data_IF_799365952243
#
_entry.id   IF_799365952243
#
_cell.length_a   1.000
_cell.length_b   1.000
_cell.length_c   1.000
_cell.angle_alpha   90.00
_cell.angle_beta   90.00
_cell.angle_gamma   90.00
#
_symmetry.space_group_name_H-M   'P 1'
#
loop_
_entity.id
_entity.type
_entity.pdbx_description
1 polymer ?
#
# COMPACT_ATOMS: atom_id res chain seq x y z
N UNK A 1 -32.52 16.85 1.59
CA UNK A 1 -31.16 17.46 1.15
C UNK A 1 -30.38 18.30 2.02
N UNK A 2 -29.17 17.34 2.93
CA UNK A 2 -28.47 18.64 4.00
C UNK A 2 -27.45 18.94 3.16
N UNK A 3 -26.69 20.48 3.86
CA UNK A 3 -26.13 21.13 3.00
C UNK A 3 -24.32 20.34 3.69
N UNK A 4 -24.12 19.14 3.63
CA UNK A 4 -22.89 18.59 4.69
C UNK A 4 -21.93 18.04 3.36
N UNK A 5 -22.79 18.03 2.29
CA UNK A 5 -21.96 17.31 0.90
C UNK A 5 -20.55 18.34 -0.04
N UNK A 6 -21.11 19.26 0.59
CA UNK A 6 -19.91 20.28 -0.22
C UNK A 6 -18.56 20.52 0.24
N UNK A 7 -17.63 19.96 1.35
CA UNK A 7 -16.62 20.56 1.60
C UNK A 7 -15.67 19.36 1.96
N UNK A 8 -15.55 18.14 1.91
CA UNK A 8 -14.60 17.12 1.47
C UNK A 8 -13.52 17.70 0.11
N UNK A 9 -12.52 18.70 0.81
CA UNK A 9 -11.07 18.75 0.18
C UNK A 9 -10.73 17.65 -0.51
N UNK A 10 -9.86 17.48 -1.75
CA UNK A 10 -8.83 17.19 -2.45
C UNK A 10 -7.46 17.23 -1.27
N UNK A 11 -7.55 17.89 -0.17
CA UNK A 11 -6.10 17.59 0.84
C UNK A 11 -5.48 16.61 0.82
N UNK A 12 -4.02 16.86 0.57
CA UNK A 12 -3.34 15.14 0.89
C UNK A 12 -3.17 15.45 2.61
N UNK A 13 -3.11 13.85 2.87
CA UNK A 13 -2.96 13.68 4.29
C UNK A 13 -1.99 13.82 5.17
N UNK A 14 -2.54 15.24 5.87
CA UNK A 14 -1.82 15.86 6.72
C UNK A 14 -1.37 14.47 8.07
N UNK A 15 -0.38 14.38 7.87
CA UNK A 15 0.49 13.36 8.89
C UNK A 15 0.26 13.46 10.33
N UNK A 16 0.13 12.16 11.47
CA UNK A 16 -0.20 12.63 12.70
C UNK A 16 1.52 13.31 13.69
N UNK A 17 1.00 14.64 13.19
CA UNK A 17 2.02 15.66 13.65
C UNK A 17 2.73 16.92 13.44
N UNK A 18 1.79 17.10 12.67
CA UNK A 18 1.86 18.65 11.99
C UNK A 18 0.97 19.57 12.65
N UNK A 19 0.60 20.37 13.89
CA UNK A 19 -0.20 21.17 14.33
C UNK A 19 0.46 22.83 13.78
N UNK A 20 -0.11 22.83 12.56
CA UNK A 20 -0.59 24.21 12.34
C UNK A 20 0.32 24.51 10.92
N UNK A 21 0.32 24.07 9.99
CA UNK A 21 -0.22 25.15 8.81
C UNK A 21 -1.62 24.44 7.93
N UNK A 22 -2.65 25.14 7.91
CA UNK A 22 -3.21 24.72 6.70
C UNK A 22 -2.70 25.56 5.46
N UNK A 23 -1.37 25.22 4.56
CA UNK A 23 -1.67 25.41 2.94
C UNK A 23 -2.11 24.37 2.10
N UNK A 24 -3.62 24.86 1.63
CA UNK A 24 -4.58 23.98 0.81
C UNK A 24 -3.66 23.78 -0.45
N UNK A 25 -2.99 24.66 -0.71
CA UNK A 25 -1.27 24.85 -2.02
C UNK A 25 -0.09 23.97 -2.02
N UNK A 26 -0.01 23.26 -1.33
CA UNK A 26 1.27 22.04 -1.04
C UNK A 26 1.41 21.20 -2.08
N UNK A 27 2.12 20.20 -2.58
CA UNK A 27 2.76 19.62 -3.43
C UNK A 27 2.28 18.64 -2.69
N UNK A 28 1.84 17.70 -3.77
CA UNK A 28 1.25 16.45 -2.97
C UNK A 28 2.76 15.63 -3.03
N UNK A 29 2.68 14.89 -1.88
CA UNK A 29 3.51 13.92 -1.42
C UNK A 29 3.24 12.39 -1.21
N UNK A 30 4.10 11.88 -1.99
CA UNK A 30 3.96 10.23 -1.95
C UNK A 30 3.53 9.75 -0.19
N UNK A 31 2.64 8.89 -0.11
CA UNK A 31 2.38 8.60 1.40
C UNK A 31 3.81 7.59 2.01
N UNK A 32 4.27 7.10 1.15
CA UNK A 32 5.17 5.97 1.80
C UNK A 32 6.27 7.07 2.48
N UNK A 33 6.90 8.24 1.17
CA UNK A 33 8.08 8.98 1.60
C UNK A 33 7.29 10.08 2.86
N UNK A 34 6.31 10.15 2.70
CA UNK A 34 5.62 11.23 3.87
C UNK A 34 6.12 10.16 4.86
N UNK A 35 5.66 9.20 5.26
CA UNK A 35 5.89 8.69 6.73
C UNK A 35 7.37 8.25 6.86
N UNK A 36 8.24 8.10 5.99
CA UNK A 36 9.68 7.41 6.13
C UNK A 36 10.50 8.82 5.90
N UNK A 37 9.81 9.87 5.58
CA UNK A 37 11.15 11.24 5.24
C UNK A 37 11.36 11.54 6.49
N UNK A 38 10.83 11.45 7.92
CA UNK A 38 11.49 11.97 8.77
C UNK A 38 12.56 10.48 9.38
N UNK A 39 13.14 9.63 9.04
CA UNK A 39 13.76 9.08 9.08
C UNK A 39 15.45 8.82 8.07
N UNK A 40 16.21 9.04 9.18
CA UNK A 40 17.24 9.34 7.65
C UNK A 40 17.83 7.74 7.34
N UNK A 41 19.16 7.82 6.76
CA UNK A 41 19.56 6.49 6.30
C UNK A 41 20.39 5.50 7.10
N UNK A 42 20.53 6.46 8.37
CA UNK A 42 22.00 5.75 9.50
C UNK A 42 20.68 6.03 10.56
N UNK A 43 19.81 5.20 11.16
CA UNK A 43 19.00 5.61 12.17
C UNK A 43 19.23 5.30 13.34
N UNK A 44 19.30 5.49 14.05
CA UNK A 44 19.55 5.11 15.94
C UNK A 44 18.50 4.26 16.21
N UNK A 45 18.70 3.05 16.94
CA UNK A 45 17.94 2.46 17.94
C UNK A 45 16.78 3.27 18.83
N UNK A 46 16.89 4.15 18.68
CA UNK A 46 15.53 4.80 19.72
C UNK A 46 14.64 5.37 18.20
N UNK A 47 15.15 5.69 17.47
CA UNK A 47 14.26 6.06 15.96
C UNK A 47 13.78 4.84 15.62
N UNK A 48 14.49 3.50 15.09
CA UNK A 48 13.89 2.47 14.84
C UNK A 48 12.90 1.78 15.61
N UNK A 49 12.70 1.94 16.77
CA UNK A 49 12.02 1.40 17.98
C UNK A 49 10.82 2.62 18.08
N UNK A 50 10.95 3.89 17.92
CA UNK A 50 9.85 4.61 17.87
C UNK A 50 9.09 4.43 16.52
N UNK A 51 10.03 4.36 15.60
CA UNK A 51 9.24 4.24 13.89
C UNK A 51 7.96 3.07 14.15
N UNK A 52 8.76 1.70 14.65
CA UNK A 52 7.11 0.37 14.80
C UNK A 52 6.51 1.54 15.38
N UNK A 53 6.53 1.74 16.93
CA UNK A 53 5.57 2.20 17.77
C UNK A 53 5.02 3.49 17.40
N UNK A 54 4.64 4.20 16.36
CA UNK A 54 4.16 5.42 15.49
C UNK A 54 2.71 4.81 15.21
N UNK A 55 2.87 3.55 15.25
CA UNK A 55 1.13 2.83 14.88
C UNK A 55 0.12 4.10 13.95
N UNK A 56 0.55 4.15 12.61
CA UNK A 56 -0.24 4.70 11.81
C UNK A 56 -1.69 4.19 11.32
N UNK A 57 -2.31 5.03 11.00
CA UNK A 57 -3.78 5.09 11.01
C UNK A 57 -4.12 4.36 9.66
N UNK A 58 -4.17 2.57 9.96
CA UNK A 58 -4.27 1.67 8.72
C UNK A 58 -5.87 2.00 7.86
N UNK A 59 -6.77 2.68 9.02
CA UNK A 59 -8.33 2.86 8.22
C UNK A 59 -8.18 3.70 7.22
N UNK A 60 -7.49 5.25 7.51
CA UNK A 60 -7.05 6.41 6.65
C UNK A 60 -6.66 5.95 5.88
N UNK A 61 -5.30 5.11 5.44
CA UNK A 61 -4.60 4.70 4.53
C UNK A 61 -5.59 3.49 3.32
N UNK A 62 -6.55 2.98 4.17
CA UNK A 62 -6.99 1.76 3.20
C UNK A 62 -8.73 3.14 2.59
N UNK A 63 -9.15 3.95 3.14
CA UNK A 63 -10.02 4.82 3.12
C UNK A 63 -9.27 5.37 1.78
N UNK A 64 -8.40 6.37 2.27
CA UNK A 64 -7.78 6.95 0.55
C UNK A 64 -6.80 6.15 -0.62
N UNK A 65 -6.54 5.20 -0.24
CA UNK A 65 -6.37 3.87 -1.63
C UNK A 65 -7.11 3.29 -1.91
N UNK A 66 -8.38 2.96 -1.63
CA UNK A 66 -9.81 3.46 -2.06
C UNK A 66 -10.14 4.74 -3.26
N UNK A 67 -10.20 5.73 -2.37
CA UNK A 67 -10.70 6.75 -3.09
C UNK A 67 -9.96 7.41 -3.95
N UNK A 68 -8.34 6.92 -4.27
CA UNK A 68 -7.75 7.52 -4.96
C UNK A 68 -8.15 6.77 -6.36
N UNK A 69 -8.27 5.14 -6.19
CA UNK A 69 -8.35 4.35 -7.55
C UNK A 69 -9.66 4.64 -7.88
N UNK A 70 -10.66 4.91 -7.17
CA UNK A 70 -12.13 5.48 -7.60
C UNK A 70 -11.95 6.34 -8.28
N UNK A 71 -11.23 7.42 -8.30
CA UNK A 71 -11.05 8.71 -8.66
C UNK A 71 -10.21 8.93 -9.83
N UNK A 72 -8.91 7.74 -10.24
CA UNK A 72 -8.43 7.66 -11.12
C UNK A 72 -9.39 6.70 -12.14
N UNK A 73 -10.35 5.82 -11.86
CA UNK A 73 -11.19 5.19 -12.80
C UNK A 73 -12.08 6.16 -13.14
N UNK A 74 -12.42 7.23 -12.32
CA UNK A 74 -13.84 8.45 -13.26
C UNK A 74 -12.50 9.11 -14.05
N UNK A 75 -11.39 9.34 -14.06
CA UNK A 75 -10.46 9.93 -15.11
C UNK A 75 -10.45 9.53 -16.57
N UNK A 76 -11.90 9.13 -17.18
CA UNK A 76 -11.92 8.10 -18.41
C UNK A 76 -10.61 9.12 -19.01
N UNK A 77 -10.42 8.39 -20.14
CA UNK A 77 -9.38 8.59 -21.48
C UNK A 77 -10.50 9.30 -22.50
N UNK A 78 -10.81 10.16 -22.55
CA UNK A 78 -11.44 10.74 -23.80
C UNK A 78 -10.00 11.57 -24.68
N UNK A 79 -9.83 10.82 -25.92
CA UNK A 79 -8.85 11.03 -27.06
C UNK A 79 -8.73 12.75 -26.79
N UNK A 80 -9.11 13.45 -26.43
CA UNK A 80 -8.70 14.97 -26.54
C UNK A 80 -8.38 15.29 -25.53
N UNK A 81 -8.36 14.71 -23.97
CA UNK A 81 -7.96 14.85 -22.86
C UNK A 81 -6.33 14.61 -22.91
N UNK A 82 -5.52 15.51 -22.90
CA UNK A 82 -4.00 15.71 -23.19
C UNK A 82 -3.07 15.48 -22.08
N UNK A 83 -1.94 15.33 -22.46
CA UNK A 83 -0.65 14.21 -21.31
C UNK A 83 -0.98 14.69 -19.54
N UNK A 84 -1.84 16.23 -19.53
CA UNK A 84 -1.99 16.24 -17.93
C UNK A 84 -3.01 15.07 -17.02
N UNK A 85 -4.13 14.85 -18.32
CA UNK A 85 -5.63 14.13 -17.39
C UNK A 85 -4.26 12.61 -17.63
N UNK A 86 -3.53 12.38 -18.09
CA UNK A 86 -2.84 10.56 -18.15
C UNK A 86 -1.95 10.56 -16.93
N UNK A 87 -1.15 11.91 -16.60
CA UNK A 87 -0.42 11.49 -15.68
C UNK A 87 -1.16 11.90 -13.74
N UNK A 88 -2.11 12.82 -14.02
CA UNK A 88 -2.96 13.03 -12.93
C UNK A 88 -3.64 11.65 -13.07
N UNK A 89 -3.98 10.50 -13.68
CA UNK A 89 -4.58 9.68 -13.42
C UNK A 89 -3.62 8.32 -12.96
N UNK A 90 -2.21 8.32 -13.28
CA UNK A 90 -1.36 7.29 -12.51
C UNK A 90 -0.80 8.12 -11.72
N UNK A 91 -0.40 9.52 -11.01
CA UNK A 91 -0.29 9.69 -10.02
C UNK A 91 -1.21 8.97 -8.80
N UNK A 92 -2.64 9.39 -9.30
CA UNK A 92 -3.58 8.69 -8.35
C UNK A 92 -3.37 7.06 -8.04
N UNK A 93 -3.30 6.38 -9.28
CA UNK A 93 -2.56 5.05 -8.87
C UNK A 93 -1.75 5.26 -8.45
N UNK A 94 -0.61 5.78 -8.04
CA UNK A 94 0.97 5.32 -7.28
C UNK A 94 0.70 5.88 -6.15
N UNK A 95 -0.10 7.05 -5.71
CA UNK A 95 -0.90 7.44 -4.26
C UNK A 95 -1.86 6.42 -3.51
N UNK A 96 -2.37 5.76 -4.55
CA UNK A 96 -3.29 4.28 -4.10
C UNK A 96 -2.78 3.26 -3.39
N UNK A 97 -2.24 2.68 -4.26
CA UNK A 97 -0.99 1.50 -4.05
C UNK A 97 0.22 2.10 -3.24
N UNK A 98 0.70 3.07 -2.94
CA UNK A 98 1.57 3.67 -2.17
C UNK A 98 0.73 3.80 -0.54
N UNK A 99 -0.80 3.78 -0.39
CA UNK A 99 -1.69 3.44 0.50
C UNK A 99 -2.67 2.36 0.94
N UNK A 100 -1.95 1.66 -0.79
CA UNK A 100 -2.55 0.29 0.01
C UNK A 100 -1.00 -0.31 0.28
N UNK A 101 -0.03 0.18 0.14
CA UNK A 101 1.11 -0.66 0.26
C UNK A 101 1.66 -0.23 1.99
N UNK A 102 1.35 0.30 2.39
CA UNK A 102 1.52 0.87 4.37
C UNK A 102 0.58 -0.32 4.41
N UNK A 103 -0.93 -0.44 4.18
CA UNK A 103 -1.60 -1.09 4.80
C UNK A 103 -1.63 -3.08 5.12
N UNK A 104 -0.76 -3.26 3.68
CA UNK A 104 -0.48 -4.60 3.29
C UNK A 104 0.68 -4.69 4.44
N UNK A 105 2.17 -3.78 4.48
CA UNK A 105 3.23 -3.84 4.91
C UNK A 105 3.29 -3.83 6.33
N UNK A 106 2.48 -3.30 7.30
CA UNK A 106 2.15 -2.61 8.53
C UNK A 106 2.19 -3.73 9.23
N UNK A 107 2.35 -4.48 10.32
CA UNK A 107 1.94 -5.60 11.49
C UNK A 107 0.57 -4.96 11.57
N UNK A 108 -0.27 -6.16 12.20
CA UNK A 108 -1.69 -6.20 12.76
C UNK A 108 -1.13 -5.97 14.14
N UNK A 109 -1.20 -4.94 15.29
CA UNK A 109 -1.19 -5.02 16.54
C UNK A 109 -2.81 -4.59 17.26
N UNK A 110 -3.67 -4.19 16.25
CA UNK A 110 -5.02 -4.45 16.98
C UNK A 110 -6.10 -4.46 16.12
N UNK A 111 -6.75 -4.75 16.66
CA UNK A 111 -8.31 -5.31 16.04
C UNK A 111 -8.71 -4.37 15.04
N UNK A 112 -8.45 -2.94 15.08
CA UNK A 112 -9.08 -1.67 13.94
C UNK A 112 -7.69 -2.03 12.60
N UNK A 113 -6.14 -2.06 12.92
CA UNK A 113 -5.29 -2.59 12.12
C UNK A 113 -5.77 -3.84 11.14
N UNK A 114 -7.03 -4.67 12.05
CA UNK A 114 -6.94 -6.15 11.15
C UNK A 114 -8.74 -5.79 10.52
N UNK A 115 -9.38 -5.36 10.57
CA UNK A 115 -10.62 -4.63 9.79
C UNK A 115 -9.78 -3.90 8.98
N UNK A 116 -9.01 -2.89 9.01
CA UNK A 116 -8.43 -1.92 7.76
C UNK A 116 -7.82 -2.80 6.77
N UNK A 117 -7.08 -4.13 7.10
CA UNK A 117 -6.07 -4.98 6.45
C UNK A 117 -7.47 -5.76 5.48
N UNK A 118 -8.21 -6.49 6.39
CA UNK A 118 -9.22 -6.79 5.54
C UNK A 118 -10.57 -6.06 4.72
N UNK A 119 -10.87 -4.86 5.15
CA UNK A 119 -11.65 -3.84 4.41
C UNK A 119 -10.51 -3.82 2.70
N UNK A 120 -9.51 -3.21 3.36
CA UNK A 120 -8.40 -3.33 2.08
C UNK A 120 -8.26 -3.92 0.82
N UNK A 121 -8.16 -5.66 1.98
CA UNK A 121 -7.64 -6.65 0.87
C UNK A 121 -9.43 -7.10 0.36
N UNK A 122 -10.68 -6.47 0.82
CA UNK A 122 -11.98 -6.99 0.22
C UNK A 122 -12.26 -5.80 -1.25
N UNK A 123 -11.96 -4.54 -1.10
CA UNK A 123 -11.91 -3.22 -2.29
C UNK A 123 -10.99 -3.65 -3.15
N UNK A 124 -9.62 -4.55 -2.93
CA UNK A 124 -8.52 -4.83 -3.99
C UNK A 124 -8.52 -6.05 -4.37
N UNK A 125 -9.92 -6.55 -4.36
CA UNK A 125 -9.87 -8.21 -4.66
C UNK A 125 -10.38 -8.48 -5.60
N UNK A 126 -9.32 -9.77 -6.46
CA UNK A 126 -9.62 -9.48 -8.27
C UNK A 126 -11.04 -10.13 -8.11
N UNK A 127 -12.30 -9.31 -9.06
CA UNK A 127 -13.26 -9.77 -8.81
C UNK A 127 -13.27 -9.82 -10.67
N UNK A 128 -12.80 -11.36 -11.22
CA UNK A 128 -13.38 -12.06 -12.52
C UNK A 128 -14.62 -11.25 -13.04
N UNK A 129 -14.33 -11.25 -13.92
CA UNK A 129 -15.54 -10.92 -15.38
C UNK A 129 -17.04 -11.72 -14.37
N UNK A 130 -17.95 -10.61 -14.23
CA UNK A 130 -19.21 -10.88 -13.34
C UNK A 130 -20.06 -11.56 -15.29
N UNK A 131 -19.80 -11.93 -16.38
CA UNK A 131 -20.29 -11.71 -17.22
C UNK A 131 -20.16 -13.07 -18.03
N UNK A 132 -19.75 -14.04 -16.82
CA UNK A 132 -19.49 -15.89 -17.46
C UNK A 132 -20.72 -16.50 -16.78
N UNK A 133 -22.17 -16.27 -17.71
CA UNK A 133 -22.89 -17.11 -17.59
C UNK A 133 -22.67 -18.55 -18.06
N UNK A 134 -22.27 -19.75 -16.79
CA UNK A 134 -22.40 -20.98 -16.97
C UNK A 134 -21.37 -21.58 -17.05
N UNK A 135 -20.12 -21.24 -16.93
CA UNK A 135 -18.62 -22.45 -16.69
C UNK A 135 -18.57 -22.21 -15.92
N UNK A 136 -17.89 -22.63 -14.90
CA UNK A 136 -17.05 -22.91 -13.67
C UNK A 136 -15.58 -22.53 -14.04
N UNK A 137 -14.99 -21.04 -14.29
CA UNK A 137 -13.50 -21.05 -14.74
C UNK A 137 -12.83 -21.84 -13.76
N UNK A 138 -12.03 -22.49 -14.36
CA UNK A 138 -10.68 -22.98 -13.74
C UNK A 138 -9.87 -21.86 -13.71
N UNK A 139 -9.48 -21.43 -12.82
CA UNK A 139 -8.55 -20.06 -12.51
C UNK A 139 -7.28 -20.45 -13.19
N UNK A 140 -6.73 -19.57 -13.88
CA UNK A 140 -5.57 -20.25 -14.74
C UNK A 140 -4.30 -19.77 -13.58
N UNK A 141 -3.09 -20.46 -13.78
CA UNK A 141 -2.39 -20.70 -12.36
C UNK A 141 -1.90 -19.07 -12.39
N UNK A 142 -1.36 -18.42 -13.41
CA UNK A 142 -1.25 -16.84 -13.03
C UNK A 142 -1.80 -16.24 -12.18
N UNK A 143 -3.32 -16.05 -12.60
CA UNK A 143 -4.43 -15.32 -11.55
C UNK A 143 -4.38 -16.28 -10.41
N UNK A 144 -4.26 -17.61 -10.36
CA UNK A 144 -4.50 -18.39 -8.79
C UNK A 144 -3.18 -18.02 -7.81
N UNK A 145 -2.10 -17.80 -8.60
CA UNK A 145 -0.73 -17.17 -8.07
C UNK A 145 -0.72 -15.78 -7.44
N UNK A 146 -1.53 -14.83 -8.29
CA UNK A 146 -1.45 -13.35 -7.97
C UNK A 146 -2.98 -13.56 -6.59
N UNK A 147 -4.06 -14.54 -6.69
CA UNK A 147 -5.00 -14.21 -5.49
C UNK A 147 -4.08 -14.82 -4.51
N UNK A 148 -3.04 -16.15 -4.31
CA UNK A 148 -2.67 -16.51 -3.26
C UNK A 148 -1.80 -15.41 -3.02
N UNK A 149 -0.81 -14.44 -3.58
CA UNK A 149 -0.19 -13.98 -2.93
C UNK A 149 -1.14 -12.32 -2.52
N UNK A 150 -2.25 -12.29 -3.04
CA UNK A 150 -3.07 -10.83 -2.49
C UNK A 150 -3.16 -11.58 -1.15
N UNK A 151 -3.84 -12.43 -0.86
CA UNK A 151 -4.14 -12.99 0.49
C UNK A 151 -3.20 -13.45 0.99
N UNK A 152 -1.93 -13.48 0.86
CA UNK A 152 -0.87 -13.56 1.79
C UNK A 152 -0.29 -11.73 2.37
N UNK A 153 -0.47 -10.77 1.44
CA UNK A 153 0.26 -9.74 1.49
C UNK A 153 -1.22 -9.23 2.97
N UNK A 154 -2.20 -9.33 2.12
CA UNK A 154 -3.34 -8.67 3.51
C UNK A 154 -3.32 -10.02 4.50
N UNK A 155 -2.88 -10.99 4.93
CA UNK A 155 -3.31 -11.86 6.30
C UNK A 155 -3.15 -11.44 7.34
N UNK A 156 -3.90 -11.39 7.99
CA UNK A 156 -4.15 -10.46 9.80
C UNK A 156 -3.39 -11.46 10.66
N UNK A 157 -2.80 -12.61 10.62
CA UNK A 157 -2.32 -13.46 11.26
C UNK A 157 -3.01 -14.29 12.57
N UNK A 158 -2.35 -15.32 13.29
CA UNK A 158 -2.98 -15.15 14.27
C UNK A 158 -3.23 -14.15 15.09
N UNK A 159 -3.93 -12.84 14.66
CA UNK A 159 -4.65 -12.24 15.90
C UNK A 159 -6.05 -12.81 16.36
N UNK A 160 -5.83 -13.21 17.85
CA UNK A 160 -6.91 -13.55 18.21
C UNK A 160 -8.05 -12.60 18.24
N UNK A 161 -8.76 -12.54 17.15
CA UNK A 161 -9.80 -11.66 16.67
C UNK A 161 -10.78 -12.13 17.77
N UNK A 162 -11.36 -11.15 18.58
CA UNK A 162 -12.24 -11.69 19.99
C UNK A 162 -13.48 -11.98 19.10
N UNK A 163 -13.94 -13.29 19.27
CA UNK A 163 -15.35 -13.91 18.21
C UNK A 163 -16.04 -12.45 17.81
N UNK A 164 -16.68 -12.49 16.82
CA UNK A 164 -18.02 -11.80 16.33
C UNK A 164 -18.85 -11.45 17.35
N UNK A 165 -19.65 -10.65 17.71
CA UNK A 165 -20.77 -10.02 18.68
C UNK A 165 -21.74 -11.65 18.14
N UNK A 166 -22.06 -12.71 18.82
CA UNK A 166 -23.29 -13.54 18.69
C UNK A 166 -24.00 -13.27 17.87
N UNK A 167 -24.24 -14.02 16.86
CA UNK A 167 -25.01 -13.58 15.42
C UNK A 167 -26.75 -14.01 15.93
N UNK A 168 -27.43 -12.77 16.25
CA UNK A 168 -28.60 -12.78 16.54
C UNK A 168 -29.84 -13.90 16.71
N UNK A 169 -30.70 -14.57 17.24
CA UNK A 169 -31.80 -15.53 16.99
C UNK A 169 -32.49 -14.44 15.99
N UNK A 170 -33.31 -15.89 15.94
CA UNK A 170 -34.90 -15.46 15.36
C UNK A 170 -36.06 -14.76 15.84
N UNK A 171 -35.49 -15.14 17.56
CA UNK A 171 -36.34 -13.86 18.43
C UNK A 171 -35.70 -11.99 18.58
N UNK A 172 -34.64 -11.83 17.48
CA UNK A 172 -33.68 -10.80 18.05
C UNK A 172 -34.27 -9.46 16.96
N UNK A 173 -35.28 -9.78 16.04
CA UNK A 173 -36.00 -9.20 14.81
C UNK A 173 -36.38 -7.53 15.16
N UNK A 174 -35.44 -6.64 15.42
CA UNK A 174 -36.06 -5.23 14.97
C UNK A 174 -35.39 -4.76 16.31
N UNK A 175 -34.60 -5.18 17.22
CA UNK A 175 -33.94 -4.14 18.83
C UNK A 175 -32.28 -3.75 18.35
N UNK A 176 -31.56 -3.89 17.11
CA UNK A 176 -30.37 -3.41 16.83
C UNK A 176 -29.81 -3.33 15.65
N UNK A 177 -29.70 -2.16 15.03
CA UNK A 177 -28.51 -1.90 14.62
C UNK A 177 -27.05 -2.47 14.65
N UNK A 178 -27.58 -3.76 14.52
CA UNK A 178 -26.31 -4.83 14.50
C UNK A 178 -25.43 -4.42 13.42
N UNK A 179 -23.97 -4.09 13.81
CA UNK A 179 -23.04 -3.85 13.32
C UNK A 179 -22.76 -4.46 11.86
N UNK A 180 -23.45 -4.18 11.10
CA UNK A 180 -22.86 -4.37 9.38
C UNK A 180 -21.63 -4.12 9.20
N UNK A 181 -20.54 -5.33 9.13
CA UNK A 181 -18.96 -4.98 8.90
C UNK A 181 -18.13 -4.22 9.80
N UNK A 182 -17.52 -4.55 10.06
CA UNK A 182 -16.69 -3.80 10.98
C UNK A 182 -16.21 -2.43 10.71
N UNK A 183 -16.00 -2.67 9.49
CA UNK A 183 -15.34 -1.08 8.68
C UNK A 183 -15.57 -2.32 6.80
N UNK A 184 -16.37 -1.45 6.59
CA UNK A 184 -16.56 -1.49 4.95
C UNK A 184 -16.39 -0.12 3.89
N UNK A 185 -15.21 -0.35 3.09
CA UNK A 185 -14.91 0.41 2.56
C UNK A 185 -15.65 1.03 1.55
N UNK A 186 -16.57 0.52 1.00
CA UNK A 186 -17.66 0.95 -0.04
C UNK A 186 -18.58 1.44 0.70
N UNK A 187 -18.80 1.00 2.32
CA UNK A 187 -19.64 2.04 2.95
C UNK A 187 -19.21 3.61 3.61
N UNK A 188 -17.95 3.40 3.58
CA UNK A 188 -16.76 4.53 4.01
C UNK A 188 -16.47 5.62 2.93
N UNK A 189 -16.31 4.91 1.68
CA UNK A 189 -16.19 5.98 0.45
C UNK A 189 -17.18 5.48 -0.33
N UNK A 190 -18.89 6.68 -0.40
CA UNK A 190 -19.50 6.62 -1.13
C UNK A 190 -18.70 6.08 -2.59
N UNK A 191 -19.92 5.26 -3.30
CA UNK A 191 -19.43 5.17 -4.82
C UNK A 191 -20.31 6.09 -5.30
N UNK A 192 -19.65 7.31 -5.48
CA UNK A 192 -19.89 8.28 -6.49
C UNK A 192 -19.64 8.07 -7.93
N UNK A 193 -20.38 7.15 -8.58
CA UNK A 193 -20.67 7.65 -9.78
C UNK A 193 -20.69 8.78 -10.49
N UNK A 194 -20.01 9.48 -11.50
CA UNK A 194 -20.73 10.43 -12.36
C UNK A 194 -18.82 10.83 -12.97
N UNK A 195 -18.84 12.34 -13.21
CA UNK A 195 -17.40 12.47 -13.70
C UNK A 195 -16.59 12.82 -12.53
N UNK A 196 -15.17 12.96 -13.01
CA UNK A 196 -14.04 13.28 -11.95
C UNK A 196 -14.43 14.32 -11.03
N UNK A 197 -14.30 14.18 -9.98
CA UNK A 197 -13.76 15.48 -8.86
C UNK A 197 -12.90 16.08 -9.10
N UNK A 198 -12.02 15.52 -9.43
CA UNK A 198 -10.57 16.63 -9.53
C UNK A 198 -10.82 17.12 -11.26
N UNK A 199 -10.67 18.57 -10.75
CA UNK A 199 -10.51 19.48 -12.38
C UNK A 199 -9.52 20.49 -12.23
N UNK A 200 -9.24 21.56 -12.96
CA UNK A 200 -8.68 22.76 -13.16
C UNK A 200 -6.83 22.69 -12.42
N UNK A 201 -7.19 23.33 -11.46
CA UNK A 201 -5.57 23.23 -10.87
C UNK A 201 -5.02 22.24 -9.70
N UNK A 202 -6.10 21.68 -9.41
CA UNK A 202 -5.95 19.95 -8.57
C UNK A 202 -5.81 18.98 -9.75
N UNK A 203 -6.10 19.17 -11.20
CA UNK A 203 -5.49 18.07 -11.96
C UNK A 203 -3.99 18.75 -12.40
N UNK A 204 -3.98 19.94 -12.63
CA UNK A 204 -2.42 20.34 -12.59
C UNK A 204 -1.73 19.65 -11.48
N UNK A 205 -2.08 19.68 -10.63
CA UNK A 205 -0.85 19.33 -9.27
C UNK A 205 -1.00 18.09 -8.96
N UNK A 206 -1.77 17.38 -9.37
CA UNK A 206 -2.13 16.20 -9.59
C UNK A 206 -0.99 15.26 -10.70
N UNK A 207 -0.91 16.02 -12.02
CA UNK A 207 -0.03 15.96 -13.19
C UNK A 207 1.12 15.73 -12.69
N UNK A 208 1.67 17.13 -11.81
CA UNK A 208 3.10 17.60 -11.60
C UNK A 208 4.00 16.80 -10.35
N UNK A 209 2.46 15.66 -10.08
CA UNK A 209 3.33 14.72 -8.74
C UNK A 209 4.62 14.06 -9.47
N UNK A 210 3.95 13.24 -10.55
CA UNK A 210 5.35 12.72 -11.16
C UNK A 210 6.60 13.01 -11.33
N UNK A 211 6.56 14.57 -11.62
CA UNK A 211 7.69 15.30 -11.15
C UNK A 211 8.76 15.08 -10.41
N UNK A 212 7.94 14.94 -8.84
CA UNK A 212 9.02 14.64 -8.17
C UNK A 212 9.18 12.54 -7.75
N UNK A 213 9.51 12.31 -9.10
CA UNK A 213 10.30 11.16 -9.22
C UNK A 213 11.25 10.53 -8.46
N UNK A 214 11.52 9.92 -7.09
CA UNK A 214 12.47 9.62 -6.86
C UNK A 214 13.43 8.61 -7.59
N UNK A 215 14.63 8.67 -6.82
CA UNK A 215 15.60 7.30 -7.01
C UNK A 215 15.49 6.38 -6.88
N UNK A 216 14.83 5.34 -7.77
CA UNK A 216 15.08 3.91 -7.79
C UNK A 216 15.74 3.21 -6.83
N UNK A 217 17.25 3.40 -7.71
CA UNK A 217 18.22 2.82 -6.93
C UNK A 217 18.50 3.15 -5.44
N UNK A 218 18.82 4.15 -5.15
CA UNK A 218 18.91 4.79 -3.47
C UNK A 218 17.74 4.22 -2.59
N UNK A 219 16.15 3.74 -3.03
CA UNK A 219 15.52 3.47 -2.55
C UNK A 219 15.85 1.85 -2.40
N UNK A 220 16.34 1.09 -3.38
CA UNK A 220 16.93 0.09 -3.05
C UNK A 220 17.81 -0.26 -2.50
N UNK A 221 18.93 0.46 -2.31
CA UNK A 221 20.23 0.81 -1.65
C UNK A 221 19.57 0.67 -0.11
N UNK A 222 18.49 1.61 -0.12
CA UNK A 222 17.79 1.65 1.65
C UNK A 222 17.42 0.01 1.79
N UNK A 223 16.27 -0.21 1.18
CA UNK A 223 15.99 -1.23 1.52
C UNK A 223 17.11 -2.77 1.51
N UNK A 224 18.08 -2.80 0.88
CA UNK A 224 19.51 -3.79 1.46
C UNK A 224 20.10 -3.53 2.44
N UNK A 225 19.76 -1.56 2.74
CA UNK A 225 20.79 -1.58 4.55
C UNK A 225 19.76 -1.75 5.20
N UNK A 226 18.44 -1.50 5.59
CA UNK A 226 17.65 -1.50 6.48
C UNK A 226 17.40 -3.40 6.65
N UNK A 227 17.48 -3.97 6.02
CA UNK A 227 17.16 -5.73 5.86
C UNK A 227 18.86 -5.78 6.80
N UNK A 228 19.81 -5.49 6.21
CA UNK A 228 21.09 -5.71 6.83
C UNK A 228 21.37 -5.36 8.56
N UNK A 229 20.64 -3.66 8.65
CA UNK A 229 20.64 -3.95 10.05
C UNK A 229 19.57 -4.67 10.72
N UNK A 230 18.62 -4.75 10.40
CA UNK A 230 17.71 -5.93 10.82
C UNK A 230 18.14 -7.13 11.19
N UNK A 231 18.64 -8.14 10.25
CA UNK A 231 19.47 -8.74 10.53
C UNK A 231 20.60 -9.00 11.06
N UNK A 232 21.33 -8.14 11.96
CA UNK A 232 22.24 -7.50 12.47
C UNK A 232 22.13 -7.57 13.65
N UNK A 233 21.02 -6.88 13.79
CA UNK A 233 19.91 -6.64 15.58
C UNK A 233 19.39 -7.70 15.63
N UNK A 234 19.25 -8.32 15.23
CA UNK A 234 18.55 -9.69 15.41
C UNK A 234 19.23 -10.85 15.75
N UNK A 235 20.71 -10.87 15.25
CA UNK A 235 21.53 -11.97 15.61
C UNK A 235 22.26 -11.54 17.29
N UNK A 236 22.36 -10.13 17.46
CA UNK A 236 22.66 -9.16 18.90
C UNK A 236 21.59 -9.87 19.60
N UNK A 237 20.29 -9.49 19.35
CA UNK A 237 19.14 -9.71 20.69
C UNK A 237 19.80 -11.53 20.46
N UNK A 238 19.77 -12.25 19.71
CA UNK A 238 19.70 -13.96 20.16
C UNK A 238 21.29 -14.01 21.03
N UNK A 239 22.37 -13.22 20.87
CA UNK A 239 23.58 -13.31 21.80
C UNK A 239 23.79 -12.46 22.88
N UNK A 240 23.04 -11.46 23.10
CA UNK A 240 22.91 -10.34 24.36
C UNK A 240 22.16 -11.26 25.84
N UNK A 241 22.58 -11.02 26.69
CA UNK A 241 22.74 -11.45 28.32
C UNK A 241 22.00 -10.84 28.36
N UNK A 242 21.69 -9.26 28.63
CA UNK A 242 20.83 -8.16 28.90
C UNK A 242 19.36 -8.16 27.96
N UNK A 243 18.40 -7.35 28.46
CA UNK A 243 17.09 -7.41 27.93
C UNK A 243 16.54 -7.56 25.93
N UNK A 244 16.76 -8.35 25.21
CA UNK A 244 16.84 -8.57 23.95
C UNK A 244 15.68 -7.70 23.47
N UNK A 245 14.61 -7.33 24.33
CA UNK A 245 13.19 -6.47 23.83
C UNK A 245 13.71 -5.64 22.69
N UNK A 246 14.35 -4.71 23.51
CA UNK A 246 14.84 -3.66 22.47
C UNK A 246 15.47 -3.56 21.34
N UNK A 247 16.06 -4.53 21.25
CA UNK A 247 16.71 -5.19 20.48
C UNK A 247 15.99 -6.00 18.74
N UNK A 248 15.38 -6.41 19.55
CA UNK A 248 14.33 -7.00 18.52
C UNK A 248 12.97 -5.84 18.07
N UNK A 249 12.38 -5.45 18.82
CA UNK A 249 11.67 -4.14 18.66
C UNK A 249 12.36 -3.18 17.42
N UNK A 250 13.99 -2.48 17.46
CA UNK A 250 14.55 -2.06 16.74
C UNK A 250 14.21 -2.65 15.36
N UNK A 251 14.58 -3.77 15.30
CA UNK A 251 14.94 -5.00 14.29
C UNK A 251 13.34 -4.76 13.22
N UNK A 252 12.40 -5.08 13.86
CA UNK A 252 10.97 -4.52 13.62
C UNK A 252 10.66 -3.78 12.75
N UNK A 253 11.38 -2.39 13.41
CA UNK A 253 11.39 -0.98 12.80
C UNK A 253 12.06 -1.18 11.43
N UNK A 254 13.27 -1.26 11.71
CA UNK A 254 14.34 -1.24 10.41
C UNK A 254 13.67 -2.36 9.12
N UNK A 255 13.21 -3.47 9.79
CA UNK A 255 12.47 -4.33 8.77
C UNK A 255 11.12 -3.44 8.06
N UNK A 256 10.56 -2.70 9.04
CA UNK A 256 9.27 -2.02 8.04
C UNK A 256 9.44 -1.30 6.86
N UNK A 257 10.95 -0.55 7.94
CA UNK A 257 11.39 0.65 6.47
C UNK A 257 12.09 0.02 5.16
N UNK A 258 12.79 -1.26 5.36
CA UNK A 258 13.18 -1.94 4.34
C UNK A 258 12.11 -1.99 3.59
N UNK A 259 11.19 -2.61 3.82
CA UNK A 259 9.68 -2.61 3.04
C UNK A 259 8.90 -1.75 2.30
N UNK A 260 9.02 -0.59 3.25
CA UNK A 260 8.22 0.24 2.44
C UNK A 260 9.53 1.10 1.78
N UNK A 261 10.62 1.22 1.76
CA UNK A 261 11.56 1.70 0.94
C UNK A 261 11.45 0.88 -0.78
N UNK A 262 11.04 -0.84 -0.27
CA UNK A 262 10.98 -1.54 -1.25
C UNK A 262 9.81 -1.44 -2.24
N UNK A 263 8.71 -1.27 -1.42
CA UNK A 263 7.51 -0.86 -1.87
C UNK A 263 7.13 0.45 -2.75
N UNK A 264 7.80 1.29 -2.46
CA UNK A 264 7.93 2.64 -3.27
C UNK A 264 8.74 2.63 -4.85
N UNK A 265 9.74 1.61 -4.35
CA UNK A 265 10.59 1.19 -5.61
C UNK A 265 9.55 0.10 -6.85
N UNK A 266 8.94 -0.05 -6.52
CA UNK A 266 8.28 -1.30 -6.47
C UNK A 266 7.21 -0.42 -7.34
N UNK A 267 6.56 0.02 -6.75
CA UNK A 267 5.26 1.27 -7.27
C UNK A 267 5.54 2.01 -8.48
N UNK A 268 6.43 2.92 -8.09
CA UNK A 268 7.41 3.72 -9.06
C UNK A 268 7.95 3.41 -10.57
N UNK A 269 7.14 3.79 -11.75
CA UNK A 269 7.21 3.30 -12.62
C UNK A 269 8.93 3.48 -13.44
N UNK A 270 9.79 2.42 -14.01
CA UNK A 270 10.98 2.72 -14.73
C UNK A 270 11.39 2.25 -16.15
N UNK A 271 11.50 3.29 -16.93
CA UNK A 271 11.87 2.85 -18.25
C UNK A 271 12.73 2.04 -18.52
N UNK A 272 12.31 1.09 -19.89
CA UNK A 272 13.13 0.18 -20.40
C UNK A 272 14.49 0.34 -20.55
N UNK A 273 15.51 -0.75 -20.06
CA UNK A 273 17.41 -0.32 -20.43
C UNK A 273 17.63 1.20 -19.78
N UNK A 274 17.30 1.62 -18.54
CA UNK A 274 17.45 2.66 -17.60
C UNK A 274 17.95 1.55 -16.10
N UNK A 275 18.99 2.59 -15.69
CA UNK A 275 19.16 2.44 -14.07
C UNK A 275 18.26 1.78 -12.80
N UNK A 276 17.52 2.72 -13.38
CA UNK A 276 15.97 2.33 -12.42
C UNK A 276 15.34 0.85 -12.81
N UNK A 277 15.59 0.71 -14.30
CA UNK A 277 14.81 -0.59 -14.38
C UNK A 277 15.96 -1.67 -13.89
N UNK A 278 17.21 -1.21 -13.77
CA UNK A 278 18.36 -2.43 -13.29
C UNK A 278 18.37 -2.67 -11.49
N UNK A 279 17.64 -1.31 -11.03
CA UNK A 279 17.72 -1.13 -9.81
C UNK A 279 16.35 -2.41 -9.71
N UNK A 280 15.08 -1.99 -10.07
CA UNK A 280 14.26 -2.94 -9.63
C UNK A 280 14.42 -4.48 -9.86
N UNK A 281 15.37 -5.05 -11.07
CA UNK A 281 15.60 -6.10 -11.14
C UNK A 281 16.54 -6.28 -9.87
N UNK A 282 17.03 -5.65 -9.40
CA UNK A 282 18.03 -6.14 -8.34
C UNK A 282 17.03 -6.43 -6.97
N UNK A 283 15.87 -5.12 -6.88
CA UNK A 283 15.07 -5.33 -6.13
C UNK A 283 14.11 -6.71 -5.65
N UNK A 284 14.08 -7.25 -7.16
CA UNK A 284 13.35 -8.30 -7.27
C UNK A 284 14.41 -9.85 -6.84
N UNK A 285 15.15 -9.24 -6.94
CA UNK A 285 16.76 -10.92 -6.67
C UNK A 285 16.73 -10.52 -4.84
N UNK A 286 16.89 -9.22 -4.22
CA UNK A 286 17.10 -9.21 -3.19
C UNK A 286 15.58 -9.72 -2.23
N UNK A 287 14.44 -9.31 -2.99
CA UNK A 287 12.81 -9.95 -2.25
C UNK A 287 12.92 -11.46 -2.39
N UNK A 288 13.41 -12.26 -3.63
CA UNK A 288 14.08 -13.63 -3.30
C UNK A 288 14.79 -14.15 -2.48
N UNK A 289 16.15 -13.56 -2.16
CA UNK A 289 17.09 -13.88 -1.20
C UNK A 289 16.07 -13.86 -0.14
N UNK A 290 15.10 -13.14 0.29
CA UNK A 290 14.40 -13.33 1.48
C UNK A 290 13.49 -14.61 1.81
N UNK A 291 13.48 -14.83 0.64
CA UNK A 291 12.42 -15.77 0.34
C UNK A 291 12.51 -17.35 1.79
N UNK A 292 13.67 -17.40 1.55
CA UNK A 292 14.44 -18.76 2.67
C UNK A 292 14.73 -18.11 4.35
N UNK A 293 14.07 -16.96 4.30
CA UNK A 293 14.28 -16.40 5.78
C UNK A 293 13.29 -15.95 6.47
N UNK A 294 13.47 -15.54 7.77
CA UNK A 294 12.42 -15.83 8.74
C UNK A 294 11.62 -13.84 8.74
N UNK A 295 11.53 -13.68 7.74
CA UNK A 295 11.02 -12.82 7.67
C UNK A 295 9.17 -12.82 7.60
N UNK A 296 8.49 -11.88 8.11
CA UNK A 296 7.14 -12.18 8.03
C UNK A 296 6.60 -12.06 6.18
N UNK A 297 5.66 -13.41 6.76
CA UNK A 297 4.90 -13.62 4.68
C UNK A 297 4.46 -12.44 4.60
N UNK A 298 3.87 -11.57 4.99
CA UNK A 298 2.88 -10.40 4.62
C UNK A 298 3.73 -9.47 3.84
N UNK A 299 4.61 -9.45 4.10
CA UNK A 299 5.60 -8.04 4.05
C UNK A 299 6.23 -8.43 2.40
N UNK A 300 6.52 -10.02 2.44
CA UNK A 300 7.20 -10.49 1.34
C UNK A 300 6.35 -10.64 0.54
N UNK A 301 4.91 -10.81 0.37
CA UNK A 301 3.59 -11.42 -0.03
C UNK A 301 3.11 -9.60 -0.78
N UNK A 302 3.70 -8.81 0.18
CA UNK A 302 2.90 -7.20 -0.32
C UNK A 302 3.85 -7.01 -1.36
N UNK A 303 5.48 -6.96 -1.19
CA UNK A 303 6.13 -6.42 -2.27
C UNK A 303 5.77 -7.38 -3.97
N UNK A 304 5.88 -8.46 -3.28
CA UNK A 304 5.51 -9.41 -5.08
C UNK A 304 3.77 -8.92 -5.40
N UNK A 305 3.32 -8.80 -4.87
CA UNK A 305 1.64 -8.41 -4.83
C UNK A 305 2.00 -6.86 -5.72
N UNK A 306 2.55 -6.01 -5.47
CA UNK A 306 2.63 -4.48 -5.19
C UNK A 306 3.62 -4.54 -6.69
N UNK A 307 4.12 -5.18 -7.07
CA UNK A 307 5.36 -5.51 -8.59
C UNK A 307 3.74 -5.90 -9.50
N UNK A 308 3.25 -7.02 -9.14
CA UNK A 308 1.74 -7.01 -10.51
C UNK A 308 1.19 -6.10 -10.61
N UNK A 309 0.85 -5.79 -9.57
CA UNK A 309 -0.23 -4.13 -9.54
C UNK A 309 0.57 -2.98 -10.19
N UNK A 310 1.48 -2.75 -10.14
CA UNK A 310 2.29 -1.79 -10.52
C UNK A 310 2.45 -1.94 -11.90
N UNK A 311 2.38 -3.15 -12.56
CA UNK A 311 2.58 -3.25 -14.27
C UNK A 311 1.61 -2.25 -15.07
N UNK A 312 0.07 -2.38 -14.28
CA UNK A 312 -0.89 -1.62 -14.70
C UNK A 312 -0.67 -0.19 -14.78
N UNK A 313 0.55 0.61 -14.17
CA UNK A 313 0.69 1.96 -13.80
C UNK A 313 1.80 1.74 -15.53
N UNK A 314 3.11 0.83 -15.36
CA UNK A 314 3.94 1.01 -16.07
C UNK A 314 3.37 1.06 -17.95
N UNK A 315 2.27 -0.11 -17.94
CA UNK A 315 1.79 0.32 -19.18
C UNK A 315 0.80 1.45 -19.60
N UNK A 316 0.64 2.51 -18.94
CA UNK A 316 -0.51 3.60 -18.84
C UNK A 316 0.64 4.70 -18.71
N UNK A 317 1.89 4.41 -18.32
CA UNK A 317 2.90 5.69 -17.89
C UNK A 317 3.77 6.08 -19.17
N UNK A 318 4.25 5.37 -19.93
CA UNK A 318 4.93 5.37 -21.32
C UNK A 318 4.83 3.83 -22.24
N UNK A 319 3.63 3.90 -23.23
CA UNK A 319 3.22 2.31 -23.34
C UNK A 319 4.54 2.12 -23.99
N UNK A 320 4.96 0.84 -24.07
CA UNK A 320 6.02 0.15 -24.60
C UNK A 320 7.52 0.59 -25.00
N UNK A 321 7.65 1.45 -23.65
CA UNK A 321 9.16 2.22 -23.12
C UNK A 321 9.05 2.30 -21.64
N UNK A 322 8.23 1.64 -20.72
CA UNK A 322 8.21 1.09 -19.58
C UNK A 322 8.49 0.17 -19.27
N UNK A 323 9.45 -0.59 -17.86
CA UNK A 323 9.32 -1.62 -17.82
C UNK A 323 8.23 -2.47 -16.88
N UNK A 324 7.79 -3.69 -17.70
CA UNK A 324 6.77 -4.64 -17.13
C UNK A 324 7.87 -5.64 -16.82
N UNK A 325 7.62 -5.79 -15.21
CA UNK A 325 8.52 -6.71 -14.56
C UNK A 325 7.18 -8.38 -14.28
N UNK A 326 7.86 -9.01 -15.03
CA UNK A 326 6.99 -10.25 -14.68
C UNK A 326 8.20 -11.53 -14.19
N UNK A 327 8.38 -11.08 -12.87
CA UNK A 327 9.43 -11.62 -12.41
C UNK A 327 9.48 -13.47 -11.65
N UNK A 328 10.27 -14.54 -12.06
CA UNK A 328 10.10 -15.46 -11.33
C UNK A 328 10.22 -15.34 -10.00
N UNK A 329 9.06 -15.67 -9.10
CA UNK A 329 8.88 -15.96 -7.57
C UNK A 329 9.76 -17.10 -6.78
N UNK A 330 10.78 -17.00 -6.01
CA UNK A 330 10.89 -18.27 -5.16
C UNK A 330 9.56 -18.50 -4.17
N UNK A 331 9.34 -19.92 -4.17
CA UNK A 331 8.65 -20.35 -2.82
C UNK A 331 9.00 -19.41 -1.72
N UNK A 332 7.77 -18.61 -0.68
CA UNK A 332 8.33 -18.39 0.52
C UNK A 332 8.42 -19.59 1.31
N UNK A 333 9.18 -19.96 2.09
CA UNK A 333 9.62 -21.21 3.11
C UNK A 333 9.45 -20.79 4.30
#
# INVERSE_FOLDING_TARGET
MTDYDKDRSLAPMEAAGDTGSQNPQGSISDPLAAVTGAIGDDPTLAELIAFRDSSPDLKRFAIEAKRCEDEAERLWFRLSEGNHVKMARISLKIVALSCTAMVAIWPVDTVEDADAKKAAAKATAFHGDNTDYGQAPSLDAETAERIRLHRAAFAVGELIVPTGPAAPAAADRGLATWPLSRFDLVDTVPLEGGDASIAGQQLMRWSAFVDDYPSLSDLVDRFARMIATADRLMVLAGTTSEDPRPLRRAAEGARLLAYLAAARAAIWPAMEHSADAQAKHRLVALVNERACRGDALHQQAAIRHLISEANWIAKQFRLGATLELVPMWLPVV
#
